data_IF_757994430127
#
_entry.id   IF_757994430127
#
_cell.length_a   1.000
_cell.length_b   1.000
_cell.length_c   1.000
_cell.angle_alpha   90.00
_cell.angle_beta   90.00
_cell.angle_gamma   90.00
#
_symmetry.space_group_name_H-M   'P 1'
#
loop_
_entity.id
_entity.type
_entity.pdbx_description
1 polymer ?
#
# COMPACT_ATOMS: atom_id res chain seq x y z
N UNK A 1 0.33 -1.11 -44.19
CA UNK A 1 0.58 -1.52 -43.46
C UNK A 1 1.91 -0.80 -42.47
N UNK A 2 1.12 -0.21 -41.41
CA UNK A 2 1.55 0.41 -40.52
C UNK A 2 1.84 0.00 -38.99
N UNK A 3 3.21 0.01 -38.20
CA UNK A 3 2.84 -0.94 -37.17
C UNK A 3 2.86 0.28 -36.19
N UNK A 4 1.66 0.32 -35.58
CA UNK A 4 1.83 1.20 -34.24
C UNK A 4 2.37 0.59 -32.95
N UNK A 5 3.58 0.94 -33.07
CA UNK A 5 4.48 0.31 -31.75
C UNK A 5 4.16 1.76 -30.94
N UNK A 6 3.24 1.10 -29.89
CA UNK A 6 2.68 1.98 -28.43
C UNK A 6 4.03 1.16 -27.27
N UNK A 7 4.82 1.93 -27.34
CA UNK A 7 5.42 2.20 -26.11
C UNK A 7 4.72 2.38 -24.88
N UNK A 8 4.41 2.19 -24.38
CA UNK A 8 4.00 2.10 -23.00
C UNK A 8 5.00 1.91 -22.38
N UNK A 9 5.48 3.76 -22.23
CA UNK A 9 6.06 4.20 -21.39
C UNK A 9 5.12 4.04 -19.83
N UNK A 10 5.87 3.21 -19.09
CA UNK A 10 5.59 2.91 -17.91
C UNK A 10 6.34 3.65 -16.83
N UNK A 11 6.36 5.00 -17.09
CA UNK A 11 6.64 6.28 -16.16
C UNK A 11 6.56 5.65 -14.57
N UNK A 12 7.37 4.61 -13.78
CA UNK A 12 6.77 4.47 -12.40
C UNK A 12 7.70 5.97 -11.90
N UNK A 13 6.61 6.67 -11.69
CA UNK A 13 6.64 7.61 -10.57
C UNK A 13 7.08 7.11 -8.94
N UNK A 14 8.82 6.99 -8.70
CA UNK A 14 9.22 6.46 -8.02
C UNK A 14 7.99 7.10 -6.73
N UNK A 15 7.34 6.26 -5.86
CA UNK A 15 6.06 6.75 -5.16
C UNK A 15 7.08 6.76 -4.10
N UNK A 16 7.27 7.38 -3.19
CA UNK A 16 8.38 8.21 -2.31
C UNK A 16 7.83 6.98 -1.33
N UNK A 17 6.61 6.56 -1.17
CA UNK A 17 5.97 5.75 -0.16
C UNK A 17 6.36 4.06 -1.07
N UNK A 18 7.08 3.48 0.13
CA UNK A 18 7.13 2.25 -0.41
C UNK A 18 5.85 1.25 0.49
N UNK A 19 5.80 0.00 -0.34
CA UNK A 19 4.50 -0.61 -0.06
C UNK A 19 4.76 -2.28 0.84
N UNK A 20 4.84 -2.78 1.52
CA UNK A 20 5.37 -4.20 1.42
C UNK A 20 4.66 -5.24 0.88
N UNK A 21 5.21 -6.18 0.78
CA UNK A 21 3.67 -7.28 0.36
C UNK A 21 2.52 -7.46 1.42
N UNK A 22 1.37 -8.25 0.89
CA UNK A 22 0.64 -8.71 1.74
C UNK A 22 0.92 -10.28 2.32
N UNK A 23 1.08 -9.66 4.23
CA UNK A 23 1.58 -11.06 4.79
C UNK A 23 0.54 -11.57 5.38
N UNK A 24 0.39 -12.34 5.92
CA UNK A 24 -0.87 -13.55 6.63
C UNK A 24 -0.22 -13.26 8.24
N UNK A 25 -1.39 -12.57 9.13
CA UNK A 25 -1.61 -13.09 10.68
C UNK A 25 -1.59 -14.54 10.83
N UNK A 26 -0.86 -14.26 12.27
CA UNK A 26 -1.64 -15.79 12.85
C UNK A 26 -3.16 -15.70 13.18
N UNK A 27 -3.76 -14.79 13.23
CA UNK A 27 -5.45 -14.36 13.85
C UNK A 27 -5.65 -14.64 12.64
N UNK A 28 -5.58 -15.19 10.73
CA UNK A 28 -6.13 -15.33 9.61
C UNK A 28 -6.25 -14.32 9.02
N UNK A 29 -6.19 -13.00 9.54
CA UNK A 29 -6.57 -11.81 9.18
C UNK A 29 -4.97 -11.28 8.61
N UNK A 30 -5.00 -10.29 6.97
CA UNK A 30 -4.08 -9.96 6.07
C UNK A 30 -3.31 -8.53 6.57
N UNK A 31 -2.10 -8.06 6.27
CA UNK A 31 -1.79 -6.86 6.56
C UNK A 31 -0.72 -6.73 5.59
N UNK A 32 -0.76 -4.68 5.47
CA UNK A 32 0.38 -4.46 4.54
C UNK A 32 1.04 -3.34 5.12
N UNK A 33 2.23 -3.26 5.04
CA UNK A 33 3.16 -1.91 5.81
C UNK A 33 3.26 -0.97 4.54
N UNK A 34 2.67 -0.17 4.54
CA UNK A 34 3.36 1.27 3.99
C UNK A 34 4.21 2.02 4.57
N UNK A 35 5.14 2.40 4.01
CA UNK A 35 6.47 3.06 4.96
C UNK A 35 6.51 4.68 3.66
N UNK A 36 6.90 5.98 4.44
CA UNK A 36 7.07 6.82 4.03
C UNK A 36 8.85 7.48 3.97
N UNK A 37 9.54 7.41 2.60
CA UNK A 37 10.96 7.66 2.73
C UNK A 37 11.53 8.85 3.14
N UNK A 38 10.70 10.17 3.19
CA UNK A 38 10.65 11.51 2.91
C UNK A 38 10.08 12.13 3.83
N UNK A 39 10.03 13.01 4.78
CA UNK A 39 9.54 14.15 5.59
C UNK A 39 8.34 14.70 5.00
N UNK A 40 8.42 14.75 3.51
CA UNK A 40 7.60 15.44 3.13
C UNK A 40 6.28 14.89 2.82
N UNK A 41 5.74 13.23 2.93
CA UNK A 41 4.87 12.51 2.79
C UNK A 41 3.88 12.85 4.24
N UNK A 42 2.39 12.61 4.10
CA UNK A 42 1.76 13.01 4.64
C UNK A 42 1.68 11.60 5.41
N UNK A 43 1.26 11.37 6.68
CA UNK A 43 0.43 10.07 7.32
C UNK A 43 -0.75 9.83 6.41
N UNK A 44 -0.93 10.69 6.10
CA UNK A 44 -2.94 10.19 4.99
C UNK A 44 -2.33 9.99 4.24
N UNK A 45 -1.06 9.86 3.10
CA UNK A 45 -0.64 9.80 2.04
C UNK A 45 -0.31 8.07 2.18
N UNK A 46 0.75 7.98 3.38
CA UNK A 46 1.49 6.69 3.20
C UNK A 46 0.29 5.54 3.86
N UNK A 47 -0.87 6.18 4.68
CA UNK A 47 -1.69 5.31 5.00
C UNK A 47 -2.79 4.80 3.92
N UNK A 48 -3.12 5.79 2.77
CA UNK A 48 -3.73 5.80 1.76
C UNK A 48 -3.31 4.69 0.39
N UNK A 49 -1.59 4.82 0.74
CA UNK A 49 -1.17 3.67 -0.37
C UNK A 49 -1.22 2.38 0.28
N UNK A 50 -1.37 2.24 1.48
CA UNK A 50 -1.55 0.77 2.03
C UNK A 50 -2.86 -0.01 1.87
N UNK A 51 -3.98 1.39 2.41
CA UNK A 51 -5.67 1.12 2.11
C UNK A 51 -6.01 0.94 0.46
N UNK A 52 -4.94 1.34 -0.87
CA UNK A 52 -5.39 1.22 -1.96
C UNK A 52 -4.38 -0.13 -2.42
N UNK A 53 -3.68 -0.74 -1.83
CA UNK A 53 -2.62 -1.95 -2.21
C UNK A 53 -3.64 -3.51 -1.22
N UNK A 54 -4.34 -2.90 -0.64
CA UNK A 54 -4.60 -4.09 0.37
C UNK A 54 -6.03 -4.10 -0.75
N UNK A 55 -6.88 -2.94 -1.23
CA UNK A 55 -7.89 -2.82 -1.98
C UNK A 55 -8.03 -3.09 -3.40
N UNK A 56 -6.71 -3.74 -3.78
CA UNK A 56 -5.85 -3.95 -5.11
C UNK A 56 -5.95 -5.88 -4.76
N UNK A 57 -5.48 -6.11 -3.59
CA UNK A 57 -5.45 -7.39 -3.31
C UNK A 57 -7.12 -8.12 -3.37
N UNK A 58 -7.42 -7.41 -2.51
CA UNK A 58 -8.88 -8.15 -2.12
C UNK A 58 -9.86 -8.29 -4.01
N UNK A 59 -9.30 -7.12 -4.85
CA UNK A 59 -10.52 -6.88 -5.91
C UNK A 59 -9.80 -7.65 -6.54
N UNK A 60 -8.12 -8.30 -6.76
CA UNK A 60 -7.92 -9.62 -7.35
C UNK A 60 -8.94 -11.03 -7.15
N UNK A 61 -9.12 -11.06 -6.11
CA UNK A 61 -10.20 -12.21 -5.51
C UNK A 61 -11.54 -11.98 -5.71
N UNK A 62 -11.95 -10.69 -6.69
CA UNK A 62 -13.47 -10.64 -6.56
C UNK A 62 -13.84 -10.10 -5.46
N UNK A 63 -13.20 -10.04 -4.58
CA UNK A 63 -13.94 -9.64 -2.95
C UNK A 63 -13.60 -8.12 -2.38
N UNK A 64 -14.06 -7.84 -1.75
CA UNK A 64 -14.34 -6.41 -1.24
C UNK A 64 -13.33 -6.79 -0.05
N UNK A 65 -13.15 -4.71 0.29
CA UNK A 65 -12.10 -4.60 1.76
C UNK A 65 -12.41 -4.59 2.43
N UNK A 66 -12.20 -5.55 4.33
CA UNK A 66 -12.61 -4.83 5.25
C UNK A 66 -11.33 -4.61 5.91
N UNK A 67 -11.38 -3.22 5.86
CA UNK A 67 -9.92 -2.92 7.05
C UNK A 67 -10.40 -3.51 8.31
N UNK A 68 -9.53 -4.24 9.10
CA UNK A 68 -10.09 -4.15 10.48
C UNK A 68 -9.24 -3.36 11.67
N UNK A 69 -7.94 -2.97 11.41
CA UNK A 69 -6.91 -1.75 12.15
C UNK A 69 -5.74 -1.42 11.43
N UNK A 70 -6.08 -0.18 11.50
CA UNK A 70 -4.71 0.36 10.96
C UNK A 70 -3.83 0.91 12.34
N UNK A 71 -2.57 0.23 12.03
CA UNK A 71 -1.66 0.74 12.81
C UNK A 71 -0.53 1.95 12.40
N UNK A 72 -0.44 3.17 13.10
CA UNK A 72 0.33 4.00 12.54
C UNK A 72 1.87 4.01 13.56
N UNK A 73 3.07 3.47 13.53
CA UNK A 73 4.33 3.37 13.51
C UNK A 73 5.32 4.43 13.13
N UNK A 74 5.96 5.07 13.81
CA UNK A 74 6.75 5.91 14.04
C UNK A 74 6.48 7.55 14.51
N UNK A 75 8.20 7.94 15.28
CA UNK A 75 8.04 9.43 16.04
C UNK A 75 8.10 10.14 14.85
N UNK A 76 6.91 11.35 14.91
CA UNK A 76 7.31 12.73 14.50
C UNK A 76 8.65 13.26 14.55
N UNK A 77 9.67 13.23 13.77
CA UNK A 77 11.19 13.70 13.86
C UNK A 77 12.14 12.54 14.11
N UNK A 78 11.62 11.66 13.99
CA UNK A 78 12.94 10.21 14.24
C UNK A 78 12.46 8.84 13.91
N UNK A 79 12.85 8.61 12.53
CA UNK A 79 12.49 7.30 12.15
C UNK A 79 12.31 6.84 10.76
N UNK A 80 11.67 5.86 10.43
CA UNK A 80 11.12 5.34 9.04
C UNK A 80 9.28 5.52 9.47
N UNK A 81 8.73 6.55 8.83
CA UNK A 81 7.47 6.19 8.94
C UNK A 81 6.90 5.08 8.71
N UNK A 82 5.77 4.22 9.19
CA UNK A 82 5.23 3.55 8.56
C UNK A 82 3.49 3.50 9.30
N UNK A 83 2.85 2.74 8.28
CA UNK A 83 1.38 2.75 8.28
C UNK A 83 1.23 0.82 8.05
N UNK A 84 0.72 0.39 8.88
CA UNK A 84 0.16 -1.34 8.97
C UNK A 84 -1.38 -1.22 8.63
N UNK A 85 -1.91 -1.68 7.96
CA UNK A 85 -3.28 -1.83 7.88
C UNK A 85 -3.21 -3.53 7.56
N UNK A 86 -4.38 -3.85 8.81
CA UNK A 86 -4.96 -4.85 8.74
C UNK A 86 -6.01 -4.87 8.49
N UNK A 87 -6.59 -6.38 7.81
CA UNK A 87 -7.39 -5.75 6.79
C UNK A 87 -8.02 -7.96 6.67
N UNK A 88 -9.27 -8.05 6.19
CA UNK A 88 -9.46 -9.24 5.41
C UNK A 88 -10.46 -9.18 4.19
N UNK A 89 -10.59 -10.17 3.14
CA UNK A 89 -10.94 -9.71 1.87
C UNK A 89 -12.30 -10.77 2.08
N UNK A 90 -13.93 -9.74 2.01
CA UNK A 90 -14.97 -10.15 2.26
C UNK A 90 -15.94 -10.65 0.99
#
# INVERSE_FOLDING_TARGET
MKKCILLAGIGVLAACTAVSGVDRKQNGYLSVTSRGRISLISWNSVRNAGIKHAKAYCREQNKELHTVEIHTNGVRGAGTQSVEVVFECI
#
